data_IF_449896968577
#
_entry.id   IF_449896968577
#
_cell.length_a   1.000
_cell.length_b   1.000
_cell.length_c   1.000
_cell.angle_alpha   90.00
_cell.angle_beta   90.00
_cell.angle_gamma   90.00
#
_symmetry.space_group_name_H-M   'P 1'
#
loop_
_entity.id
_entity.type
_entity.pdbx_description
1 polymer ?
#
# COMPACT_ATOMS: atom_id res chain seq x y z
N UNK A 1 21.37 -4.80 -3.04
CA UNK A 1 21.68 -6.32 -3.43
C UNK A 1 21.67 -6.34 -5.25
N UNK A 2 23.18 -6.91 -5.96
CA UNK A 2 23.17 -6.88 -6.87
C UNK A 2 22.95 -8.25 -7.77
N UNK A 3 22.43 -7.80 -9.29
CA UNK A 3 21.53 -9.03 -9.98
C UNK A 3 22.48 -8.73 -11.17
N UNK A 4 22.56 -9.67 -12.34
CA UNK A 4 22.77 -9.34 -13.70
C UNK A 4 22.07 -10.59 -14.47
N UNK A 5 21.86 -10.32 -15.06
CA UNK A 5 21.04 -11.08 -16.82
C UNK A 5 22.25 -11.19 -17.16
N UNK A 6 22.15 -12.91 -17.49
CA UNK A 6 23.15 -13.05 -18.26
C UNK A 6 22.56 -14.02 -19.54
N UNK A 7 21.50 -13.70 -20.03
CA UNK A 7 20.57 -14.18 -20.48
C UNK A 7 19.59 -15.72 -20.27
N UNK A 8 19.57 -16.49 -21.59
CA UNK A 8 18.51 -17.31 -22.19
C UNK A 8 19.09 -18.56 -22.50
N UNK A 9 18.74 -19.80 -22.08
CA UNK A 9 19.27 -21.29 -22.40
C UNK A 9 18.00 -21.95 -23.24
N UNK A 10 17.77 -22.76 -24.01
CA UNK A 10 17.05 -23.21 -24.82
C UNK A 10 16.41 -24.77 -23.54
N UNK A 11 15.15 -24.23 -23.04
CA UNK A 11 14.74 -25.09 -21.90
C UNK A 11 14.23 -26.69 -23.44
N UNK A 12 15.06 -27.79 -22.97
CA UNK A 12 15.14 -29.28 -24.17
C UNK A 12 13.70 -29.69 -23.05
N UNK A 13 12.74 -30.21 -24.18
CA UNK A 13 11.38 -30.97 -23.74
C UNK A 13 10.23 -30.34 -22.96
N UNK A 14 10.56 -28.77 -22.98
CA UNK A 14 9.55 -27.93 -22.68
C UNK A 14 8.17 -28.31 -23.33
N UNK A 15 7.34 -28.65 -22.81
CA UNK A 15 5.74 -28.80 -23.48
C UNK A 15 5.05 -27.48 -23.66
N UNK A 16 5.57 -26.24 -23.00
CA UNK A 16 4.75 -24.92 -23.04
C UNK A 16 5.61 -24.14 -24.72
N UNK A 17 5.22 -24.29 -25.90
CA UNK A 17 5.62 -23.82 -26.83
C UNK A 17 5.75 -22.14 -26.82
N UNK A 18 5.13 -21.52 -25.75
CA UNK A 18 5.23 -20.09 -25.52
C UNK A 18 6.13 -19.85 -24.53
N UNK A 19 6.70 -20.74 -23.64
CA UNK A 19 7.56 -21.19 -22.75
C UNK A 19 8.88 -21.37 -22.73
N UNK A 20 9.68 -21.41 -24.12
CA UNK A 20 10.53 -22.53 -24.73
C UNK A 20 12.32 -22.34 -24.13
N UNK A 21 12.32 -21.08 -23.42
CA UNK A 21 13.83 -20.84 -22.75
C UNK A 21 14.10 -20.91 -20.66
N UNK A 22 15.14 -21.15 -20.89
CA UNK A 22 15.73 -20.97 -19.24
C UNK A 22 16.26 -19.66 -19.33
N UNK A 23 15.35 -18.65 -18.55
CA UNK A 23 15.90 -17.31 -17.94
C UNK A 23 16.81 -17.34 -16.97
N UNK A 24 18.60 -16.86 -17.17
CA UNK A 24 19.29 -16.86 -15.78
C UNK A 24 20.33 -15.55 -15.66
N UNK A 25 19.66 -15.77 -14.65
CA UNK A 25 19.53 -14.45 -13.74
C UNK A 25 20.57 -14.20 -12.59
N UNK A 26 21.92 -13.87 -12.41
CA UNK A 26 22.97 -14.16 -10.90
C UNK A 26 22.23 -12.79 -10.17
N UNK A 27 22.27 -13.22 -9.09
CA UNK A 27 22.32 -12.34 -7.71
C UNK A 27 23.39 -12.97 -7.13
N UNK A 28 23.57 -11.73 -6.31
CA UNK A 28 24.79 -11.33 -4.89
C UNK A 28 23.40 -11.70 -3.84
N UNK A 29 23.96 -13.35 -3.59
CA UNK A 29 23.48 -13.64 -2.08
C UNK A 29 24.18 -13.64 -0.74
N UNK A 30 25.20 -12.77 -0.87
CA UNK A 30 25.41 -12.26 0.75
C UNK A 30 24.71 -11.52 1.45
N UNK A 31 24.15 -10.64 0.85
CA UNK A 31 23.22 -9.26 1.15
C UNK A 31 22.08 -10.11 1.87
N UNK A 32 21.81 -9.12 3.07
CA UNK A 32 20.56 -9.61 3.90
C UNK A 32 19.04 -9.44 3.11
N UNK A 33 19.13 -9.00 1.50
CA UNK A 33 18.14 -8.90 1.50
C UNK A 33 17.23 -10.13 0.95
N UNK A 34 16.16 -10.37 1.36
CA UNK A 34 15.23 -11.38 0.99
C UNK A 34 14.68 -11.26 -0.61
N UNK A 35 15.68 -12.17 -1.14
CA UNK A 35 15.17 -13.02 -1.61
C UNK A 35 13.46 -13.22 -2.42
N UNK A 36 13.02 -12.82 -3.14
CA UNK A 36 12.10 -12.82 -3.73
C UNK A 36 10.89 -14.18 -4.34
N UNK A 37 11.21 -14.95 -3.52
CA UNK A 37 11.07 -16.40 -3.83
C UNK A 37 11.15 -17.20 -2.54
N UNK A 38 10.74 -18.43 -2.19
CA UNK A 38 10.92 -19.30 -1.56
C UNK A 38 11.82 -20.39 -1.77
N UNK A 39 12.21 -20.98 -1.17
CA UNK A 39 13.07 -22.28 -1.40
C UNK A 39 12.20 -23.46 -1.06
N UNK A 40 12.22 -24.19 -2.14
CA UNK A 40 11.24 -25.71 -2.18
C UNK A 40 11.84 -26.71 -1.81
N UNK A 41 12.70 -26.63 -2.14
CA UNK A 41 14.17 -27.95 -2.30
C UNK A 41 15.49 -27.89 -2.19
N UNK A 42 16.29 -28.33 -1.14
CA UNK A 42 17.46 -28.00 -1.79
C UNK A 42 17.97 -26.27 -0.74
N UNK A 43 19.03 -26.26 -1.35
CA UNK A 43 19.81 -24.51 -1.23
C UNK A 43 19.67 -23.82 -1.94
N UNK A 44 20.21 -22.30 -1.44
CA UNK A 44 20.53 -21.12 -2.69
C UNK A 44 21.87 -21.77 -3.35
N UNK A 45 22.40 -21.06 -4.92
CA UNK A 45 23.68 -21.63 -5.46
C UNK A 45 24.73 -20.50 -4.46
N UNK A 46 25.78 -21.12 -3.96
CA UNK A 46 26.98 -20.73 -3.18
C UNK A 46 28.25 -20.21 -3.98
N UNK A 47 28.02 -20.84 -5.28
CA UNK A 47 29.30 -20.25 -5.85
C UNK A 47 28.56 -20.32 -7.99
N UNK A 48 29.51 -20.10 -8.71
CA UNK A 48 28.98 -19.51 -10.36
C UNK A 48 29.24 -20.83 -10.76
N UNK A 49 29.08 -21.73 -10.70
CA UNK A 49 28.29 -23.27 -10.98
C UNK A 49 27.74 -23.99 -10.58
N UNK A 50 26.56 -23.46 -9.67
CA UNK A 50 25.64 -23.93 -8.95
C UNK A 50 24.79 -23.16 -9.65
N UNK A 51 22.90 -23.76 -9.74
CA UNK A 51 22.02 -22.76 -9.97
C UNK A 51 20.45 -23.32 -9.25
N UNK A 52 19.79 -22.69 -9.05
CA UNK A 52 18.20 -22.88 -8.57
C UNK A 52 17.37 -22.86 -10.05
N UNK A 53 16.63 -23.91 -9.84
CA UNK A 53 15.38 -23.84 -11.06
C UNK A 53 13.81 -23.37 -10.48
N UNK A 54 13.56 -23.17 -10.88
CA UNK A 54 12.07 -22.32 -11.13
C UNK A 54 11.12 -23.87 -10.64
N UNK A 55 10.48 -24.35 -9.75
CA UNK A 55 9.51 -25.47 -10.11
C UNK A 55 7.99 -25.35 -11.05
N UNK A 56 8.09 -24.16 -11.52
CA UNK A 56 7.06 -23.76 -12.76
C UNK A 56 7.63 -24.60 -14.03
N UNK A 57 8.79 -25.13 -13.64
CA UNK A 57 9.41 -26.12 -15.24
C UNK A 57 8.51 -27.42 -15.19
N UNK A 58 8.45 -27.60 -14.04
CA UNK A 58 7.90 -29.05 -13.59
C UNK A 58 6.08 -28.98 -14.10
N UNK A 59 5.59 -27.55 -13.05
CA UNK A 59 4.36 -27.75 -13.03
C UNK A 59 3.80 -27.45 -14.65
N UNK A 60 4.51 -26.21 -15.58
CA UNK A 60 4.17 -25.70 -17.04
C UNK A 60 4.70 -26.13 -17.84
N UNK A 61 5.81 -26.42 -17.95
CA UNK A 61 6.67 -26.77 -18.56
C UNK A 61 7.02 -28.74 -19.16
N UNK A 62 6.85 -28.90 -17.95
CA UNK A 62 6.53 -30.76 -17.79
C UNK A 62 7.94 -31.20 -17.99
N UNK A 63 8.88 -30.76 -17.61
CA UNK A 63 10.33 -30.85 -17.67
C UNK A 63 10.74 -31.08 -15.90
N UNK A 64 11.17 -32.45 -15.32
CA UNK A 64 11.50 -32.62 -14.16
C UNK A 64 13.03 -33.05 -14.42
N UNK A 65 13.53 -31.78 -13.54
CA UNK A 65 14.96 -32.04 -12.41
C UNK A 65 14.89 -32.10 -11.26
N UNK A 66 16.23 -32.89 -10.93
CA UNK A 66 16.22 -33.21 -9.54
C UNK A 66 17.86 -32.40 -9.08
N UNK A 67 17.75 -32.45 -7.67
CA UNK A 67 18.95 -31.62 -7.05
C UNK A 67 20.05 -32.79 -7.52
N UNK A 68 21.69 -32.32 -7.75
CA UNK A 68 22.40 -32.98 -8.35
C UNK A 68 22.49 -32.78 -10.08
N UNK A 69 21.19 -32.67 -10.89
CA UNK A 69 21.85 -32.51 -12.27
C UNK A 69 22.99 -31.81 -12.61
N UNK A 70 23.26 -31.65 -13.82
CA UNK A 70 24.45 -31.90 -14.19
C UNK A 70 23.87 -30.69 -15.61
N UNK A 71 23.94 -29.55 -15.79
CA UNK A 71 23.03 -28.85 -16.74
C UNK A 71 24.26 -27.98 -17.75
N UNK A 72 24.19 -28.62 -18.91
CA UNK A 72 24.85 -27.92 -19.64
C UNK A 72 23.87 -26.68 -20.67
N UNK A 73 24.01 -25.67 -20.21
CA UNK A 73 23.29 -24.42 -20.72
C UNK A 73 23.92 -23.85 -22.04
N UNK A 74 23.82 -23.62 -23.04
CA UNK A 74 24.24 -22.85 -23.98
C UNK A 74 23.27 -21.40 -23.97
N UNK A 75 23.86 -20.56 -23.28
CA UNK A 75 23.41 -19.22 -22.82
C UNK A 75 23.76 -18.13 -24.13
N UNK A 76 22.71 -17.38 -24.46
CA UNK A 76 22.97 -16.33 -25.47
C UNK A 76 21.35 -15.47 -25.14
N UNK A 77 21.72 -14.57 -26.08
CA UNK A 77 21.12 -13.34 -26.13
C UNK A 77 19.44 -13.62 -27.20
N UNK A 78 18.02 -13.15 -26.63
CA UNK A 78 17.49 -13.11 -27.45
C UNK A 78 17.63 -11.92 -28.55
N UNK A 79 17.50 -12.28 -30.07
CA UNK A 79 17.39 -11.19 -30.92
C UNK A 79 16.49 -11.24 -31.58
N UNK A 80 15.34 -9.94 -31.60
CA UNK A 80 14.23 -10.05 -33.12
C UNK A 80 15.03 -9.67 -34.31
N UNK A 81 14.22 -9.50 -34.57
CA UNK A 81 14.66 -9.80 -36.39
C UNK A 81 14.93 -7.96 -36.99
N UNK A 82 14.70 -7.27 -35.89
CA UNK A 82 14.65 -5.92 -35.81
C UNK A 82 16.58 -5.55 -35.21
N UNK A 83 16.63 -6.58 -35.60
CA UNK A 83 18.30 -6.48 -33.93
C UNK A 83 18.34 -6.00 -32.80
N UNK A 84 17.11 -5.86 -32.49
CA UNK A 84 16.74 -5.55 -30.88
C UNK A 84 16.45 -6.44 -30.04
N UNK A 85 17.22 -6.29 -28.32
CA UNK A 85 17.34 -7.54 -27.30
C UNK A 85 16.41 -7.59 -27.33
N UNK A 86 15.18 -8.93 -26.90
CA UNK A 86 14.20 -9.40 -26.47
C UNK A 86 14.54 -9.56 -25.19
N UNK A 87 13.86 -8.49 -24.00
CA UNK A 87 13.71 -9.34 -22.38
C UNK A 87 12.36 -9.78 -21.69
N UNK A 88 12.56 -10.22 -20.47
CA UNK A 88 12.10 -11.16 -19.85
C UNK A 88 10.63 -10.69 -19.39
N UNK A 89 10.58 -9.14 -19.66
CA UNK A 89 8.86 -8.65 -19.77
C UNK A 89 8.25 -8.81 -21.60
N UNK A 90 9.12 -9.54 -22.53
CA UNK A 90 8.54 -9.03 -23.46
C UNK A 90 8.51 -11.02 -23.72
N UNK A 91 6.80 -10.58 -24.23
CA UNK A 91 6.24 -12.25 -24.63
C UNK A 91 7.32 -13.04 -25.80
N UNK A 92 7.03 -13.79 -26.36
CA UNK A 92 7.64 -14.54 -27.05
C UNK A 92 7.41 -14.48 -28.27
N UNK A 93 8.14 -13.82 -29.04
CA UNK A 93 8.04 -13.17 -30.45
C UNK A 93 7.61 -14.50 -31.08
N UNK A 94 7.05 -15.64 -31.15
CA UNK A 94 6.95 -16.47 -32.44
C UNK A 94 5.87 -16.11 -34.03
N UNK A 95 6.72 -15.35 -34.54
CA UNK A 95 5.52 -15.52 -35.93
C UNK A 95 4.11 -14.91 -35.92
N UNK A 96 3.73 -14.52 -34.71
CA UNK A 96 2.66 -14.34 -34.79
C UNK A 96 2.14 -12.98 -35.36
N UNK A 97 3.10 -12.08 -35.74
CA UNK A 97 3.01 -11.04 -36.98
C UNK A 97 2.86 -11.33 -38.16
N UNK A 98 1.16 -11.65 -38.73
CA UNK A 98 1.25 -11.62 -39.63
C UNK A 98 1.36 -10.84 -40.72
N UNK A 99 1.65 -10.41 -41.48
CA UNK A 99 1.03 -8.97 -42.73
C UNK A 99 -0.30 -9.78 -43.18
N UNK A 100 -1.16 -9.07 -43.94
CA UNK A 100 -2.20 -8.94 -44.82
C UNK A 100 -2.70 -10.38 -45.87
N UNK A 101 -1.19 -11.03 -46.06
CA UNK A 101 -1.24 -12.09 -46.84
C UNK A 101 -0.80 -13.11 -45.84
N UNK A 102 -0.77 -13.63 -44.69
CA UNK A 102 0.25 -14.27 -43.54
C UNK A 102 1.05 -14.52 -43.57
N UNK A 103 2.00 -14.18 -44.20
CA UNK A 103 3.87 -14.03 -43.99
C UNK A 103 3.89 -13.28 -42.70
N UNK A 104 5.10 -14.38 -41.76
CA UNK A 104 5.68 -13.90 -40.47
C UNK A 104 6.60 -12.85 -40.78
N UNK A 105 6.20 -11.22 -39.93
CA UNK A 105 6.80 -10.02 -40.64
C UNK A 105 7.77 -10.20 -39.26
N UNK A 106 8.07 -11.11 -37.91
CA UNK A 106 8.69 -10.79 -36.84
C UNK A 106 8.88 -12.35 -36.02
N UNK A 107 10.41 -12.54 -36.40
CA UNK A 107 10.61 -13.69 -35.68
C UNK A 107 11.80 -13.38 -34.46
N UNK A 108 12.11 -14.15 -33.48
CA UNK A 108 12.70 -13.98 -32.74
C UNK A 108 14.21 -14.88 -32.65
N UNK A 109 15.18 -15.15 -32.64
CA UNK A 109 16.32 -15.95 -33.11
C UNK A 109 17.50 -15.70 -31.38
N UNK A 110 17.70 -16.88 -30.40
CA UNK A 110 18.51 -16.75 -29.53
C UNK A 110 20.34 -17.07 -30.19
N UNK A 111 20.91 -16.15 -29.89
CA UNK A 111 22.08 -16.08 -30.45
C UNK A 111 22.92 -16.71 -29.46
N UNK A 112 23.64 -17.82 -29.23
CA UNK A 112 24.29 -18.19 -27.88
C UNK A 112 25.88 -17.26 -27.70
N UNK A 113 25.95 -16.93 -26.83
CA UNK A 113 27.08 -16.45 -26.59
C UNK A 113 28.33 -16.84 -25.80
N UNK A 114 27.84 -17.86 -24.91
CA UNK A 114 28.41 -19.02 -23.48
C UNK A 114 28.10 -19.87 -23.70
N UNK A 115 28.72 -21.14 -23.07
CA UNK A 115 28.48 -22.35 -22.82
C UNK A 115 29.21 -22.65 -21.42
N UNK A 116 28.19 -22.81 -20.27
CA UNK A 116 28.62 -23.17 -19.28
C UNK A 116 27.75 -24.33 -18.38
N UNK A 117 28.47 -25.34 -17.39
CA UNK A 117 28.28 -26.55 -16.66
C UNK A 117 27.85 -25.84 -15.32
N UNK A 118 26.23 -26.36 -15.01
CA UNK A 118 25.64 -26.03 -13.91
C UNK A 118 25.50 -27.24 -12.91
N UNK A 119 25.18 -27.24 -11.94
CA UNK A 119 24.75 -28.54 -11.33
C UNK A 119 23.34 -27.83 -10.05
N UNK A 120 21.99 -28.43 -10.33
CA UNK A 120 21.19 -27.80 -9.89
C UNK A 120 21.16 -28.41 -8.46
N UNK A 121 21.18 -27.37 -7.52
CA UNK A 121 21.22 -27.51 -5.85
C UNK A 121 19.89 -27.17 -5.28
N UNK A 122 19.00 -26.68 -5.98
CA UNK A 122 17.49 -26.54 -5.47
C UNK A 122 16.79 -25.99 -6.40
N UNK A 123 15.24 -25.81 -5.75
CA UNK A 123 13.97 -25.43 -6.60
C UNK A 123 13.34 -24.17 -5.54
N UNK A 124 12.93 -23.31 -6.69
CA UNK A 124 12.51 -22.37 -5.97
C UNK A 124 11.30 -22.54 -6.08
N UNK A 125 9.95 -21.60 -5.48
CA UNK A 125 8.94 -21.08 -6.13
C UNK A 125 9.03 -20.71 -6.92
N UNK A 126 8.30 -20.00 -8.44
CA UNK A 126 7.96 -19.40 -9.06
C UNK A 126 7.90 -17.91 -8.78
N UNK A 127 9.17 -16.87 -9.20
CA UNK A 127 9.79 -15.60 -8.24
C UNK A 127 8.60 -14.71 -9.16
N UNK A 128 8.33 -14.06 -8.19
CA UNK A 128 6.86 -12.95 -8.15
C UNK A 128 7.43 -11.48 -9.21
N UNK A 129 8.33 -11.73 -9.92
CA UNK A 129 8.84 -11.12 -10.80
C UNK A 129 8.85 -11.51 -12.13
N UNK A 130 8.64 -13.28 -12.61
CA UNK A 130 8.30 -14.11 -13.35
C UNK A 130 6.98 -13.57 -13.90
N UNK A 131 6.57 -13.00 -15.18
CA UNK A 131 5.40 -12.56 -15.64
C UNK A 131 4.93 -13.99 -16.19
N UNK A 132 3.62 -14.07 -15.98
CA UNK A 132 2.81 -15.41 -17.04
C UNK A 132 3.37 -15.46 -18.20
N UNK A 133 2.96 -14.44 -19.16
CA UNK A 133 3.89 -14.30 -20.72
C UNK A 133 4.99 -14.58 -20.40
N UNK A 134 6.03 -14.89 -19.75
CA UNK A 134 7.55 -14.23 -19.69
C UNK A 134 7.53 -15.55 -20.81
N UNK A 135 8.72 -15.83 -21.50
CA UNK A 135 8.95 -16.34 -22.82
C UNK A 135 10.01 -17.31 -22.06
N UNK A 136 10.46 -17.19 -20.97
CA UNK A 136 11.66 -17.92 -20.02
C UNK A 136 11.17 -18.59 -18.40
N UNK A 137 11.51 -19.67 -18.51
CA UNK A 137 11.27 -19.91 -16.77
C UNK A 137 12.68 -19.22 -15.81
N UNK A 138 12.22 -18.90 -14.65
CA UNK A 138 13.78 -18.60 -14.03
C UNK A 138 14.52 -19.41 -13.67
N UNK A 139 15.88 -19.39 -13.67
CA UNK A 139 16.99 -20.09 -13.22
C UNK A 139 17.66 -19.06 -12.70
N UNK A 140 18.11 -19.18 -11.27
CA UNK A 140 19.17 -18.31 -10.69
C UNK A 140 20.27 -18.86 -10.19
N UNK A 141 21.20 -18.04 -10.56
CA UNK A 141 23.00 -18.88 -9.90
C UNK A 141 23.80 -17.16 -9.32
N UNK A 142 25.01 -17.93 -8.65
CA UNK A 142 25.58 -16.71 -7.77
C UNK A 142 26.19 -15.80 -8.67
N UNK A 143 26.18 -14.39 -8.05
CA UNK A 143 26.98 -13.07 -9.01
C UNK A 143 27.63 -13.32 -7.90
N UNK A 144 29.21 -13.59 -8.61
CA UNK A 144 30.61 -13.42 -8.13
C UNK A 144 31.04 -12.08 -7.80
N UNK A 145 31.17 -10.91 -6.99
CA UNK A 145 31.05 -9.40 -7.36
C UNK A 145 32.77 -9.46 -7.87
N UNK A 146 33.69 -9.80 -7.38
CA UNK A 146 34.97 -10.53 -7.79
C UNK A 146 35.29 -10.59 -9.30
N UNK A 147 34.45 -11.25 -9.87
CA UNK A 147 34.91 -11.47 -11.71
C UNK A 147 33.98 -10.68 -12.34
N UNK A 148 33.70 -9.16 -11.79
CA UNK A 148 32.38 -8.22 -12.54
C UNK A 148 34.00 -7.24 -13.49
N UNK A 149 33.67 -7.12 -14.43
CA UNK A 149 34.26 -6.24 -15.11
C UNK A 149 34.18 -4.66 -15.09
N UNK A 150 34.81 -4.00 -15.38
CA UNK A 150 34.00 -1.95 -15.33
C UNK A 150 33.08 -2.25 -16.57
N UNK A 151 32.98 -2.79 -17.42
CA UNK A 151 31.96 -2.11 -18.23
C UNK A 151 30.82 -3.27 -18.46
N UNK A 152 30.56 -3.87 -17.19
CA UNK A 152 29.83 -5.17 -17.16
C UNK A 152 28.29 -4.56 -16.41
N UNK A 153 27.25 -4.07 -17.07
CA UNK A 153 25.67 -3.73 -16.89
C UNK A 153 25.67 -4.64 -15.54
N UNK A 154 25.16 -3.91 -14.41
CA UNK A 154 24.82 -4.82 -13.17
C UNK A 154 23.53 -3.99 -13.04
N UNK A 155 22.52 -4.69 -12.12
CA UNK A 155 21.32 -3.95 -11.65
C UNK A 155 21.78 -4.14 -10.29
N UNK A 156 21.36 -2.58 -9.44
CA UNK A 156 21.73 -2.90 -8.11
C UNK A 156 19.72 -1.95 -7.60
N UNK A 157 19.80 -3.47 -6.50
CA UNK A 157 18.52 -3.21 -6.16
C UNK A 157 18.14 -3.02 -4.69
N UNK A 158 17.87 -1.70 -4.18
CA UNK A 158 17.86 -0.52 -2.78
C UNK A 158 16.39 -1.28 -2.12
N UNK A 159 16.60 -1.73 -0.61
CA UNK A 159 15.47 -1.00 0.13
C UNK A 159 15.11 0.33 0.40
N UNK A 160 14.20 0.60 -0.22
CA UNK A 160 13.18 1.52 0.01
C UNK A 160 12.95 1.40 1.52
N UNK A 161 13.37 2.84 2.31
CA UNK A 161 12.85 3.01 3.57
C UNK A 161 10.95 3.63 3.38
N UNK A 162 10.93 4.48 4.14
CA UNK A 162 9.61 5.07 4.27
C UNK A 162 9.27 5.96 2.64
N UNK A 163 7.93 4.71 2.05
CA UNK A 163 7.79 5.66 0.76
C UNK A 163 6.81 6.85 1.12
N UNK A 164 7.37 8.14 0.87
CA UNK A 164 7.10 9.70 1.13
C UNK A 164 6.98 10.58 -0.30
N UNK A 165 6.68 11.72 -0.36
CA UNK A 165 6.47 12.58 -1.22
C UNK A 165 8.28 12.59 -1.94
N UNK A 166 9.33 12.78 -0.72
CA UNK A 166 10.57 13.49 -0.72
C UNK A 166 11.31 12.03 -1.27
N UNK A 167 10.50 10.94 -1.41
CA UNK A 167 10.99 9.68 -2.13
C UNK A 167 11.32 10.01 -3.43
N UNK A 168 10.63 10.90 -4.28
CA UNK A 168 10.81 11.42 -5.53
C UNK A 168 12.37 12.19 -5.74
N UNK A 169 12.86 12.74 -5.11
CA UNK A 169 13.78 13.90 -4.39
C UNK A 169 14.89 12.89 -4.14
N UNK A 170 14.85 11.83 -3.27
CA UNK A 170 15.80 10.86 -3.30
C UNK A 170 16.04 10.23 -4.22
N UNK A 171 15.32 9.88 -4.95
CA UNK A 171 15.57 9.03 -6.21
C UNK A 171 16.03 9.81 -7.30
N UNK A 172 16.14 11.12 -7.64
CA UNK A 172 17.01 12.36 -8.23
C UNK A 172 17.95 12.69 -7.85
N UNK A 173 18.07 12.67 -6.77
CA UNK A 173 19.42 12.87 -5.99
C UNK A 173 20.20 11.73 -6.17
N UNK A 174 19.93 10.15 -5.86
CA UNK A 174 20.75 9.58 -6.05
C UNK A 174 21.10 9.12 -7.81
N UNK A 175 20.41 9.35 -8.69
CA UNK A 175 20.14 9.15 -10.11
C UNK A 175 21.56 10.56 -10.60
N UNK A 176 21.51 11.54 -9.61
CA UNK A 176 22.41 12.50 -10.04
C UNK A 176 23.74 12.22 -9.81
N UNK A 177 23.64 11.39 -8.34
CA UNK A 177 24.88 10.77 -7.74
C UNK A 177 25.90 9.84 -8.58
N UNK A 178 25.25 8.80 -9.89
CA UNK A 178 25.38 8.23 -10.62
C UNK A 178 25.73 8.82 -11.93
N UNK A 179 25.48 9.89 -12.29
CA UNK A 179 25.87 10.93 -13.31
C UNK A 179 24.28 10.42 -14.18
N UNK A 180 23.32 10.39 -14.51
CA UNK A 180 22.38 10.00 -14.69
C UNK A 180 21.46 11.46 -14.69
N UNK A 181 20.58 12.12 -15.44
CA UNK A 181 19.50 12.81 -15.92
C UNK A 181 17.92 12.54 -14.91
N UNK A 182 17.49 13.28 -13.90
CA UNK A 182 15.67 13.41 -13.74
C UNK A 182 14.83 12.10 -15.12
N UNK A 183 15.39 12.59 -16.27
CA UNK A 183 14.62 11.80 -17.24
C UNK A 183 14.54 10.62 -17.50
N UNK A 184 15.77 10.22 -16.97
CA UNK A 184 16.07 8.74 -17.01
C UNK A 184 15.72 7.79 -16.27
N UNK A 185 15.05 8.34 -15.23
CA UNK A 185 14.51 7.95 -14.21
C UNK A 185 12.59 7.23 -14.53
N UNK A 186 12.64 6.13 -14.22
CA UNK A 186 10.91 5.86 -14.20
C UNK A 186 10.64 5.56 -13.39
N UNK A 187 9.41 6.04 -12.75
CA UNK A 187 8.81 5.71 -11.58
C UNK A 187 7.35 4.64 -11.68
N UNK A 188 7.19 3.99 -10.78
CA UNK A 188 5.92 3.42 -11.22
C UNK A 188 5.15 4.03 -10.16
N UNK A 189 4.08 4.79 -10.68
CA UNK A 189 3.73 5.93 -9.99
C UNK A 189 2.33 5.47 -9.27
N UNK A 190 1.65 4.02 -10.39
CA UNK A 190 0.86 3.56 -9.83
C UNK A 190 1.09 2.65 -7.87
N UNK A 191 2.07 2.12 -8.28
CA UNK A 191 2.24 1.29 -6.88
C UNK A 191 2.79 2.11 -6.09
N UNK A 192 3.60 3.81 -6.19
CA UNK A 192 3.65 5.00 -5.34
C UNK A 192 2.14 5.69 -4.96
N UNK A 193 1.29 6.01 -5.71
CA UNK A 193 0.26 6.19 -5.20
C UNK A 193 -0.87 5.50 -4.00
N UNK A 194 -0.71 3.67 -3.96
CA UNK A 194 -0.96 3.01 -3.50
C UNK A 194 -0.66 3.06 -1.59
N UNK A 195 0.77 3.75 -2.47
CA UNK A 195 1.25 3.53 -0.85
C UNK A 195 1.14 5.33 -0.07
N UNK A 196 0.41 5.76 -1.02
CA UNK A 196 0.09 7.34 -0.41
C UNK A 196 1.66 8.66 -0.78
N UNK A 197 2.65 8.02 -1.88
CA UNK A 197 3.50 8.83 -2.52
C UNK A 197 3.29 9.15 -3.70
N UNK A 198 2.57 10.72 -3.96
CA UNK A 198 2.23 11.37 -4.63
C UNK A 198 3.16 12.47 -5.54
N UNK A 199 3.53 12.09 -6.69
CA UNK A 199 4.56 13.30 -6.53
C UNK A 199 3.71 14.54 -6.63
N UNK A 200 2.54 14.56 -7.12
CA UNK A 200 2.40 16.01 -7.59
C UNK A 200 1.38 16.51 -5.95
N UNK A 201 2.10 17.74 -5.36
CA UNK A 201 1.57 18.20 -4.33
C UNK A 201 0.10 18.74 -4.60
N UNK A 202 -0.08 19.01 -5.63
CA UNK A 202 -1.62 19.72 -5.72
C UNK A 202 -2.91 18.61 -5.73
N UNK A 203 -2.83 17.15 -5.96
CA UNK A 203 -3.42 16.00 -6.02
C UNK A 203 -3.91 16.16 -4.12
N UNK A 204 -2.73 15.76 -3.57
CA UNK A 204 -2.74 15.67 -1.92
C UNK A 204 -3.19 16.96 -1.16
N UNK A 205 -3.21 18.02 -2.03
CA UNK A 205 -3.56 19.38 -1.23
C UNK A 205 -5.13 19.48 -1.48
N UNK A 206 -5.54 19.02 -2.74
CA UNK A 206 -7.46 18.77 -2.88
C UNK A 206 -7.66 17.91 -1.83
N UNK A 207 -6.92 16.75 -1.78
CA UNK A 207 -7.45 15.44 -0.54
C UNK A 207 -7.55 15.96 0.48
N UNK A 208 -6.96 16.29 1.11
CA UNK A 208 -6.65 16.77 2.12
C UNK A 208 -7.30 17.91 2.84
N UNK A 209 -7.66 18.96 1.87
CA UNK A 209 -8.07 20.27 1.81
C UNK A 209 -9.45 19.74 2.08
N UNK A 210 -10.25 19.08 1.36
CA UNK A 210 -11.75 18.06 1.09
C UNK A 210 -11.55 17.75 2.28
N UNK A 211 -10.75 16.71 2.95
CA UNK A 211 -10.86 15.88 4.53
C UNK A 211 -11.41 17.32 5.46
N UNK A 212 -10.17 18.46 5.40
CA UNK A 212 -10.22 18.89 6.34
C UNK A 212 -11.51 19.85 6.20
N UNK A 213 -12.01 20.31 4.83
CA UNK A 213 -13.29 21.03 4.92
C UNK A 213 -14.17 20.24 5.46
N UNK A 214 -14.53 18.94 5.16
CA UNK A 214 -15.91 17.99 5.68
C UNK A 214 -15.80 18.14 7.13
N UNK A 215 -13.99 17.88 8.08
CA UNK A 215 -14.02 17.65 9.24
C UNK A 215 -14.72 19.29 10.07
N UNK A 216 -14.64 19.95 9.34
CA UNK A 216 -14.89 21.41 10.15
C UNK A 216 -16.21 21.83 9.91
N UNK A 217 -16.93 20.95 8.66
CA UNK A 217 -18.51 21.20 8.69
C UNK A 217 -18.98 20.61 9.62
N UNK A 218 -18.78 19.02 9.76
CA UNK A 218 -18.95 18.06 10.46
C UNK A 218 -19.23 18.22 12.05
N UNK A 219 -18.40 19.03 12.03
CA UNK A 219 -17.92 19.27 13.86
C UNK A 219 -18.52 20.54 14.05
N UNK A 220 -18.74 21.99 12.96
CA UNK A 220 -19.67 22.87 13.46
C UNK A 220 -21.37 22.49 13.67
N UNK A 221 -21.41 21.20 12.52
CA UNK A 221 -22.63 21.30 12.87
C UNK A 221 -23.38 20.10 14.22
N UNK A 222 -22.03 19.50 14.67
CA UNK A 222 -21.73 18.69 15.98
C UNK A 222 -22.05 19.46 17.22
N UNK A 223 -21.41 20.62 16.63
CA UNK A 223 -21.10 21.41 17.95
C UNK A 223 -22.51 22.18 18.15
N UNK A 224 -23.31 22.44 17.16
CA UNK A 224 -24.29 23.23 17.60
C UNK A 224 -25.38 22.50 17.77
N UNK A 225 -25.78 20.88 17.35
CA UNK A 225 -26.34 20.27 17.51
C UNK A 225 -26.41 19.90 19.47
N UNK A 226 -24.95 19.37 19.75
CA UNK A 226 -24.68 19.11 21.45
C UNK A 226 -24.78 20.44 22.24
N UNK A 227 -24.94 21.38 21.86
CA UNK A 227 -24.87 22.97 22.40
C UNK A 227 -26.28 22.62 22.33
N UNK A 228 -27.01 22.70 22.05
CA UNK A 228 -28.75 23.03 21.67
C UNK A 228 -29.23 22.00 22.97
N UNK A 229 -28.66 20.57 23.08
CA UNK A 229 -29.15 19.64 23.60
C UNK A 229 -28.63 19.81 25.73
N UNK A 230 -27.84 20.52 25.76
CA UNK A 230 -27.06 21.11 26.88
C UNK A 230 -27.81 22.48 27.23
N UNK A 231 -28.32 23.44 26.14
CA UNK A 231 -28.49 24.11 26.88
C UNK A 231 -30.19 24.02 27.02
N UNK A 232 -30.80 22.83 26.40
CA UNK A 232 -32.09 22.43 27.16
C UNK A 232 -32.47 22.15 28.44
N UNK A 233 -30.97 20.83 28.51
CA UNK A 233 -30.67 20.31 29.90
C UNK A 233 -30.72 21.25 30.97
N UNK A 234 -30.30 22.21 30.81
CA UNK A 234 -29.78 23.49 31.58
C UNK A 234 -31.16 23.89 31.76
N UNK A 235 -31.97 24.49 30.87
CA UNK A 235 -32.98 25.87 30.95
C UNK A 235 -33.87 24.70 31.71
N UNK A 236 -34.40 22.93 31.71
CA UNK A 236 -35.43 21.84 32.12
C UNK A 236 -34.72 22.15 34.09
N UNK A 237 -33.43 21.92 34.15
CA UNK A 237 -32.81 22.15 35.28
C UNK A 237 -32.33 23.18 36.55
N UNK A 238 -33.38 24.51 35.60
CA UNK A 238 -32.94 25.64 36.21
C UNK A 238 -33.21 25.94 37.55
N UNK A 239 -34.15 25.57 37.67
CA UNK A 239 -34.92 25.18 38.88
C UNK A 239 -33.94 24.80 40.50
N UNK A 240 -33.78 23.40 39.86
CA UNK A 240 -32.53 21.90 40.63
C UNK A 240 -31.58 23.04 41.10
N UNK A 241 -30.72 23.90 40.05
CA UNK A 241 -29.03 24.24 40.04
C UNK A 241 -29.74 25.60 41.03
N UNK A 242 -30.74 26.35 40.90
CA UNK A 242 -31.05 27.94 42.11
C UNK A 242 -31.16 27.28 43.27
N UNK A 243 -31.84 26.09 43.36
CA UNK A 243 -32.01 25.26 44.93
C UNK A 243 -30.73 25.30 45.38
N UNK A 244 -30.03 24.32 44.75
CA UNK A 244 -28.67 23.93 45.04
C UNK A 244 -27.77 25.29 45.55
N UNK A 245 -27.82 26.33 44.72
CA UNK A 245 -27.34 27.54 45.09
C UNK A 245 -27.67 28.17 46.07
N UNK A 246 -28.95 27.95 46.93
CA UNK A 246 -29.53 28.14 47.82
C UNK A 246 -29.30 27.77 49.00
N UNK A 247 -28.50 26.22 49.10
CA UNK A 247 -27.67 25.72 49.82
C UNK A 247 -25.91 25.96 49.79
N UNK A 248 -25.47 26.97 48.75
CA UNK A 248 -23.99 27.67 49.20
C UNK A 248 -23.52 26.90 48.04
N UNK A 249 -23.97 26.05 46.75
CA UNK A 249 -23.18 25.62 45.87
C UNK A 249 -22.43 26.86 44.72
N UNK A 250 -21.51 26.77 44.81
CA UNK A 250 -20.32 27.37 44.19
C UNK A 250 -20.54 27.54 42.91
N UNK A 251 -20.66 28.51 42.11
CA UNK A 251 -20.39 28.79 40.60
C UNK A 251 -19.74 27.42 39.59
N UNK A 252 -18.31 27.38 40.61
CA UNK A 252 -17.34 26.36 40.32
C UNK A 252 -18.04 24.83 40.33
N UNK A 253 -18.52 24.48 41.16
CA UNK A 253 -19.63 23.37 41.35
C UNK A 253 -21.12 23.04 40.42
N UNK A 254 -21.78 23.86 40.32
CA UNK A 254 -22.72 23.96 39.62
C UNK A 254 -21.99 23.91 37.69
N UNK A 255 -20.80 24.56 37.04
CA UNK A 255 -20.59 24.01 36.32
C UNK A 255 -19.42 22.87 36.13
N UNK A 256 -18.81 22.31 36.98
CA UNK A 256 -18.05 21.09 36.64
C UNK A 256 -19.66 19.46 36.76
N UNK A 257 -20.51 20.11 37.45
CA UNK A 257 -21.92 18.92 37.33
C UNK A 257 -22.24 18.80 36.17
N UNK A 258 -22.42 20.08 34.86
CA UNK A 258 -22.30 20.03 33.52
C UNK A 258 -21.20 19.12 33.22
N UNK A 259 -20.33 19.55 33.23
CA UNK A 259 -19.19 18.64 32.55
C UNK A 259 -18.49 17.27 33.01
N UNK A 260 -19.36 17.29 34.13
CA UNK A 260 -19.54 15.68 34.75
C UNK A 260 -20.49 14.72 33.86
N UNK A 261 -21.38 15.70 33.51
CA UNK A 261 -22.77 14.92 32.74
C UNK A 261 -22.20 14.67 31.01
N UNK A 262 -21.75 15.57 30.69
CA UNK A 262 -20.75 15.76 29.48
C UNK A 262 -19.66 14.77 29.21
N UNK A 263 -18.67 14.21 30.15
CA UNK A 263 -18.04 13.12 30.17
C UNK A 263 -19.21 12.04 30.49
N UNK A 264 -19.67 11.99 31.09
CA UNK A 264 -20.35 10.55 31.27
C UNK A 264 -21.30 10.45 29.63
N UNK A 265 -21.36 11.50 29.06
CA UNK A 265 -22.41 11.20 27.88
C UNK A 265 -21.22 10.54 26.61
N UNK A 266 -19.48 11.20 26.86
CA UNK A 266 -18.68 11.11 26.06
C UNK A 266 -17.95 9.68 26.63
N UNK A 267 -17.59 9.11 28.05
CA UNK A 267 -17.17 7.93 27.90
C UNK A 267 -18.25 6.97 27.15
N UNK A 268 -19.52 6.90 26.81
CA UNK A 268 -20.06 5.91 26.30
C UNK A 268 -20.58 6.41 24.92
N UNK A 269 -20.57 7.71 24.35
CA UNK A 269 -21.07 7.87 22.95
C UNK A 269 -19.55 7.95 22.13
N UNK A 270 -18.30 8.20 22.40
CA UNK A 270 -16.77 8.08 21.82
C UNK A 270 -16.93 6.70 20.95
N UNK A 271 -17.05 6.00 22.02
CA UNK A 271 -16.53 4.35 22.02
C UNK A 271 -17.71 3.56 20.89
N UNK A 272 -19.09 4.32 20.96
CA UNK A 272 -20.06 3.63 20.20
C UNK A 272 -19.87 4.04 19.21
N UNK A 273 -19.70 5.42 19.15
CA UNK A 273 -19.50 6.20 17.41
C UNK A 273 -18.28 5.38 16.63
N UNK A 274 -17.07 5.30 17.51
CA UNK A 274 -15.98 4.97 16.67
C UNK A 274 -16.67 3.10 16.32
N UNK A 275 -17.04 2.58 17.07
CA UNK A 275 -17.75 0.98 16.60
C UNK A 275 -18.42 1.32 15.08
N UNK A 276 -19.38 2.48 15.80
CA UNK A 276 -20.80 2.50 14.71
C UNK A 276 -19.82 2.88 13.18
N UNK A 277 -18.91 3.46 13.25
CA UNK A 277 -17.75 4.18 12.10
C UNK A 277 -17.35 2.85 11.55
N UNK A 278 -16.50 2.13 12.36
CA UNK A 278 -15.92 0.97 11.94
C UNK A 278 -16.91 0.29 11.04
N UNK A 279 -17.77 -0.25 11.60
CA UNK A 279 -18.41 -0.95 11.03
C UNK A 279 -19.46 -0.89 9.93
N UNK A 280 -19.78 1.15 9.75
CA UNK A 280 -20.03 1.62 8.75
C UNK A 280 -19.51 1.83 7.35
N UNK A 281 -17.49 1.76 7.99
CA UNK A 281 -16.85 1.82 6.60
C UNK A 281 -17.11 0.21 6.17
N UNK A 282 -16.77 -1.09 7.39
CA UNK A 282 -16.73 -2.39 6.53
C UNK A 282 -17.97 -2.41 5.89
N UNK A 283 -19.16 -2.01 6.21
CA UNK A 283 -20.63 -2.17 5.07
C UNK A 283 -20.41 -1.35 4.19
N UNK A 284 -19.92 -0.06 4.28
CA UNK A 284 -19.71 0.96 2.61
C UNK A 284 -18.46 -0.42 1.66
N UNK A 285 -17.41 -0.83 2.31
CA UNK A 285 -16.50 -1.49 1.70
C UNK A 285 -16.83 -2.30 0.63
N UNK A 286 -17.68 -3.26 1.71
CA UNK A 286 -18.28 -4.32 1.26
C UNK A 286 -19.58 -4.45 0.04
N UNK A 287 -20.18 -3.01 0.07
CA UNK A 287 -21.67 -2.60 -0.84
C UNK A 287 -20.47 -2.52 -1.94
N UNK A 288 -19.22 -1.52 -2.03
CA UNK A 288 -18.89 -1.17 -3.00
C UNK A 288 -17.96 -1.48 -4.21
N UNK A 289 -17.79 -3.32 -3.51
CA UNK A 289 -17.15 -4.32 -4.06
C UNK A 289 -17.46 -4.69 -5.59
N UNK A 290 -18.68 -4.47 -5.55
CA UNK A 290 -18.93 -4.81 -6.75
C UNK A 290 -18.95 -3.61 -7.87
N UNK A 291 -18.95 -2.66 -7.88
CA UNK A 291 -18.63 -1.29 -8.37
C UNK A 291 -17.29 -1.54 -8.62
N UNK A 292 -16.26 -1.46 -7.70
CA UNK A 292 -15.28 -1.32 -7.78
C UNK A 292 -14.41 -2.62 -8.89
N UNK A 293 -15.11 -3.82 -8.80
CA UNK A 293 -14.75 -4.96 -10.00
C UNK A 293 -14.90 -4.57 -11.43
N UNK A 294 -16.60 -3.27 -11.65
CA UNK A 294 -16.47 -2.81 -12.66
C UNK A 294 -15.93 -2.05 -12.88
N UNK A 295 -15.22 -1.43 -12.33
CA UNK A 295 -14.34 0.23 -12.69
C UNK A 295 -13.29 0.45 -12.60
N UNK A 296 -12.43 -0.92 -11.89
CA UNK A 296 -10.96 -1.32 -11.78
C UNK A 296 -10.85 -2.07 -12.24
N UNK A 297 -9.28 -2.31 -12.67
CA UNK A 297 -8.72 -3.40 -13.19
C UNK A 297 -8.30 -4.67 -11.83
N UNK A 298 -8.59 -4.01 -10.52
CA UNK A 298 -8.03 -4.42 -9.57
C UNK A 298 -8.72 -6.19 -9.32
N UNK A 299 -9.49 -6.84 -10.03
CA UNK A 299 -10.27 -7.71 -10.23
C UNK A 299 -8.81 -9.13 -10.99
N UNK A 300 -8.26 -8.34 -11.90
CA UNK A 300 -7.15 -8.82 -12.40
C UNK A 300 -6.15 -9.38 -11.51
N UNK A 301 -6.35 -8.46 -10.36
CA UNK A 301 -4.57 -8.76 -9.53
C UNK A 301 -5.54 -9.56 -8.51
N UNK A 302 -6.80 -9.65 -8.22
CA UNK A 302 -6.88 -10.67 -7.08
C UNK A 302 -6.62 -9.53 -5.21
N UNK A 303 -6.78 -8.39 -5.71
CA UNK A 303 -6.45 -7.37 -4.92
C UNK A 303 -8.29 -6.94 -4.00
N UNK A 304 -8.15 -7.37 -2.35
CA UNK A 304 -9.20 -7.28 -1.67
C UNK A 304 -8.95 -6.52 -1.07
N UNK A 305 -9.37 -5.38 -1.00
CA UNK A 305 -9.76 -4.18 0.05
C UNK A 305 -10.19 -4.86 1.29
N UNK A 306 -9.20 -4.24 2.11
CA UNK A 306 -8.82 -4.79 3.86
C UNK A 306 -8.99 -3.52 4.78
N UNK A 307 -10.08 -3.57 5.50
CA UNK A 307 -10.60 -2.92 6.74
C UNK A 307 -9.24 -2.69 7.58
N UNK A 308 -8.26 -1.78 7.33
CA UNK A 308 -7.33 -1.59 7.98
C UNK A 308 -7.76 -0.52 9.52
N UNK A 309 -8.17 -0.66 10.63
CA UNK A 309 -8.09 0.32 11.55
C UNK A 309 -6.67 0.15 12.53
N UNK A 310 -5.72 1.38 12.10
CA UNK A 310 -5.01 1.91 12.92
C UNK A 310 -4.88 2.81 14.45
N UNK A 311 -4.22 2.63 15.57
CA UNK A 311 -4.70 2.93 17.01
C UNK A 311 -4.14 4.07 16.73
N UNK A 312 -3.41 5.22 15.98
CA UNK A 312 -3.36 6.76 15.87
C UNK A 312 -4.87 7.01 15.30
N UNK A 313 -5.19 6.45 14.21
CA UNK A 313 -6.88 6.83 13.78
C UNK A 313 -7.81 6.94 14.70
N UNK A 314 -7.92 6.15 15.74
CA UNK A 314 -8.71 5.70 16.90
C UNK A 314 -8.63 7.27 17.99
N UNK A 315 -7.16 7.41 18.63
CA UNK A 315 -6.77 7.86 19.46
C UNK A 315 -6.85 9.28 18.57
N UNK A 316 -6.78 9.83 17.98
CA UNK A 316 -7.09 11.22 16.95
C UNK A 316 -8.63 11.71 17.04
N UNK A 317 -9.54 10.51 16.39
CA UNK A 317 -10.77 10.55 16.66
C UNK A 317 -11.64 10.52 18.04
N UNK A 318 -11.00 10.05 18.91
CA UNK A 318 -11.64 9.87 20.71
C UNK A 318 -11.01 11.56 21.16
N UNK A 319 -9.77 11.98 20.59
CA UNK A 319 -9.22 13.01 21.22
C UNK A 319 -10.55 14.05 20.55
N UNK A 320 -10.48 14.25 18.99
CA UNK A 320 -11.09 15.06 18.48
C UNK A 320 -12.93 15.51 18.70
N UNK A 321 -13.83 14.17 19.56
CA UNK A 321 -15.01 13.66 19.34
C UNK A 321 -14.97 14.71 21.28
N UNK A 322 -13.84 14.42 22.15
CA UNK A 322 -13.66 14.72 23.40
C UNK A 322 -13.83 16.53 23.18
N UNK A 323 -13.06 17.06 22.25
CA UNK A 323 -13.22 18.06 21.90
C UNK A 323 -14.52 19.14 21.41
N UNK A 324 -14.96 18.39 20.35
CA UNK A 324 -16.24 18.66 20.16
C UNK A 324 -17.10 19.01 21.39
N UNK A 325 -17.35 17.61 22.17
CA UNK A 325 -18.37 17.93 23.33
C UNK A 325 -17.96 18.86 24.37
N UNK A 326 -16.19 18.76 24.57
CA UNK A 326 -16.30 19.61 25.58
C UNK A 326 -16.73 21.64 25.18
N UNK A 327 -16.40 21.59 23.82
CA UNK A 327 -16.58 23.11 23.16
C UNK A 327 -18.42 23.44 23.11
N UNK A 328 -18.72 22.15 22.67
CA UNK A 328 -20.26 22.30 23.06
C UNK A 328 -20.69 22.55 24.19
N UNK A 329 -20.01 21.86 25.39
CA UNK A 329 -21.02 21.96 26.49
C UNK A 329 -20.31 23.48 27.13
N UNK A 330 -19.63 24.04 26.84
CA UNK A 330 -18.80 24.96 27.34
C UNK A 330 -19.55 26.17 27.88
N UNK A 331 -20.17 27.14 26.39
CA UNK A 331 -21.28 27.99 26.93
C UNK A 331 -23.06 27.40 27.72
N UNK A 332 -23.03 26.09 27.60
CA UNK A 332 -24.21 26.27 28.60
C UNK A 332 -23.86 25.76 30.20
N UNK A 333 -22.68 25.02 29.99
CA UNK A 333 -22.12 24.90 31.44
C UNK A 333 -21.56 26.54 32.35
N UNK A 334 -21.33 27.01 31.48
CA UNK A 334 -21.02 28.54 32.18
C UNK A 334 -22.40 29.20 32.38
N UNK A 335 -23.41 28.92 31.88
CA UNK A 335 -24.78 29.20 31.92
C UNK A 335 -25.66 29.01 33.58
N UNK A 336 -25.27 27.71 33.45
CA UNK A 336 -26.03 26.59 34.47
C UNK A 336 -25.14 27.64 35.77
N UNK A 337 -23.64 27.97 35.99
CA UNK A 337 -22.92 28.19 36.71
C UNK A 337 -23.49 29.67 37.30
N UNK A 338 -24.39 30.33 36.64
CA UNK A 338 -24.51 31.59 36.69
C UNK A 338 -26.13 31.45 37.71
N UNK A 339 -26.79 30.75 37.26
CA UNK A 339 -27.91 30.66 37.71
C UNK A 339 -27.97 30.77 39.30
N UNK A 340 -28.67 31.96 39.89
CA UNK A 340 -29.06 32.03 41.30
C UNK A 340 -30.10 31.61 42.07
N UNK A 341 -30.06 31.79 43.22
CA UNK A 341 -31.56 31.41 44.11
C UNK A 341 -32.85 31.83 43.33
N UNK A 342 -32.81 33.43 43.29
CA UNK A 342 -34.21 33.81 43.03
C UNK A 342 -34.56 33.48 41.37
N UNK A 343 -33.69 33.31 40.50
CA UNK A 343 -34.35 32.18 39.21
C UNK A 343 -35.16 30.67 39.53
N UNK A 344 -34.87 30.35 40.54
CA UNK A 344 -35.64 29.17 41.18
C UNK A 344 -36.94 29.83 41.65
N UNK A 345 -37.31 30.44 42.13
CA UNK A 345 -38.06 31.47 42.67
C UNK A 345 -39.27 31.92 41.75
N UNK A 346 -38.34 32.94 40.78
CA UNK A 346 -38.92 33.70 39.64
C UNK A 346 -39.75 32.62 38.26
N UNK A 347 -39.36 31.63 38.55
CA UNK A 347 -39.94 30.93 36.85
C UNK A 347 -41.25 30.69 36.77
N UNK A 348 -42.35 31.74 37.07
CA UNK A 348 -43.31 31.72 36.71
C UNK A 348 -43.21 32.86 35.70
N UNK A 349 -43.18 32.54 34.35
CA UNK A 349 -43.40 33.12 33.39
C UNK A 349 -44.39 34.52 33.40
N UNK A 350 -43.59 35.61 33.19
CA UNK A 350 -44.12 36.86 32.68
C UNK A 350 -44.16 36.56 31.08
N UNK A 351 -45.11 36.02 30.15
CA UNK A 351 -44.86 35.99 29.02
C UNK A 351 -45.19 38.08 28.49
N UNK A 352 -44.03 38.09 28.36
CA UNK A 352 -44.27 39.51 27.45
C UNK A 352 -44.33 39.51 25.95
N UNK A 353 -45.96 39.31 26.00
CA UNK A 353 -46.00 39.84 24.33
C UNK A 353 -45.87 41.14 24.21
N UNK A 354 -44.72 41.81 22.82
CA UNK A 354 -45.09 42.60 22.28
C UNK A 354 -44.20 42.17 20.97
#
# INVERSE_FOLDING_TARGET
MLSRNIGYARLNGSKNDQKPYLFIEQYDMKNNIKFPTTLVAGRMPQNDGELVLSQHIQTNGGVTYHIGDKLKLNIGKRIGSDGKELLQDTSLQSGNTKDEKGEVTYEEKLVPESTKIYTVVGIIKRPNFEPRWAPGYTAVTYLDESALKPDDNVNVTILAGKLTHHFFDDVNSLAGSVGKDANEVEFNDELLRYYGAVKDDNTQTIIYGFVLIMIVIIMIASISLIYNAFAISVSERTRQLGMLASVGATKGQKRQNVYFEALLIGLVGIPAGIAAGIAGIGITIFALRPLMESFTSFSSYGLQLELVVSPLSIAVAVVFAALTIFISAWIPARRASRIMPIDAIRQTKEIKLT
#
